data_IF_712496424174
#
_entry.id   IF_712496424174
#
_cell.length_a   1.000
_cell.length_b   1.000
_cell.length_c   1.000
_cell.angle_alpha   90.00
_cell.angle_beta   90.00
_cell.angle_gamma   90.00
#
_symmetry.space_group_name_H-M   'P 1'
#
loop_
_entity.id
_entity.type
_entity.pdbx_description
1 polymer ?
#
# COMPACT_ATOMS: atom_id res chain seq x y z
N UNK A 1 43.21 39.25 12.44
CA UNK A 1 44.63 38.39 11.93
C UNK A 1 44.11 37.06 12.83
N UNK A 2 44.82 36.26 11.60
CA UNK A 2 44.68 34.95 10.84
C UNK A 2 43.68 34.26 9.96
N UNK A 3 44.00 33.50 9.12
CA UNK A 3 42.76 33.34 8.33
C UNK A 3 42.54 31.76 8.10
N UNK A 4 41.48 31.39 7.87
CA UNK A 4 41.37 29.81 8.28
C UNK A 4 41.24 29.18 6.79
N UNK A 5 42.17 28.48 6.60
CA UNK A 5 42.44 27.55 5.60
C UNK A 5 41.85 26.73 4.90
N UNK A 6 40.53 27.33 3.70
CA UNK A 6 40.07 26.21 2.91
C UNK A 6 40.48 24.71 2.67
N UNK A 7 39.48 23.73 2.98
CA UNK A 7 40.37 22.48 2.14
C UNK A 7 39.55 22.83 0.99
N UNK A 8 40.38 22.27 -0.02
CA UNK A 8 39.88 22.75 -1.62
C UNK A 8 39.77 21.00 -1.86
N UNK A 9 38.40 20.36 -2.02
CA UNK A 9 38.49 18.59 -2.25
C UNK A 9 39.37 18.38 -3.48
N UNK A 10 39.58 18.07 -4.38
CA UNK A 10 40.37 16.96 -5.52
C UNK A 10 39.25 16.92 -6.33
N UNK A 11 38.97 17.17 -7.62
CA UNK A 11 38.04 17.10 -8.46
C UNK A 11 38.86 16.19 -9.76
N UNK A 12 38.32 14.83 -9.15
CA UNK A 12 38.88 13.65 -9.94
C UNK A 12 37.96 12.95 -10.78
N UNK A 13 37.48 13.63 -11.85
CA UNK A 13 37.14 13.25 -12.89
C UNK A 13 37.58 13.77 -14.48
N UNK A 14 37.98 12.74 -15.39
CA UNK A 14 38.32 13.08 -16.63
C UNK A 14 37.05 12.82 -17.92
N UNK A 15 36.84 14.02 -17.77
CA UNK A 15 35.88 14.11 -19.15
C UNK A 15 36.03 12.53 -20.04
N UNK A 16 35.06 11.68 -19.97
CA UNK A 16 34.68 11.02 -21.02
C UNK A 16 34.76 11.83 -22.58
N UNK A 17 34.88 11.34 -23.63
CA UNK A 17 34.65 12.27 -25.02
C UNK A 17 33.09 11.48 -25.02
N UNK A 18 32.12 12.31 -25.62
CA UNK A 18 30.83 11.70 -26.22
C UNK A 18 30.45 10.82 -26.60
N UNK A 19 31.89 10.28 -27.90
CA UNK A 19 31.70 9.08 -28.90
C UNK A 19 31.71 7.85 -27.64
N UNK A 20 32.79 7.67 -26.88
CA UNK A 20 33.15 6.43 -25.50
C UNK A 20 31.53 6.52 -24.93
N UNK A 21 30.69 7.54 -24.79
CA UNK A 21 29.56 6.90 -24.50
C UNK A 21 28.62 6.17 -24.65
N UNK A 22 28.69 6.28 -26.47
CA UNK A 22 27.56 5.59 -27.14
C UNK A 22 27.93 4.27 -27.60
N UNK A 23 28.89 4.03 -27.13
CA UNK A 23 29.77 2.28 -27.55
C UNK A 23 29.17 1.47 -26.25
N UNK A 24 29.05 2.04 -25.18
CA UNK A 24 28.54 0.77 -24.33
C UNK A 24 27.17 0.51 -23.94
N UNK A 25 27.04 -0.64 -24.28
CA UNK A 25 26.07 -1.57 -24.12
C UNK A 25 24.78 -0.98 -22.89
N UNK A 26 23.93 -1.20 -22.80
CA UNK A 26 22.64 -0.67 -21.40
C UNK A 26 23.34 -1.98 -20.68
N UNK A 27 23.47 -3.04 -21.02
CA UNK A 27 23.65 -3.82 -19.97
C UNK A 27 25.20 -3.75 -19.66
N UNK A 28 26.03 -3.27 -19.58
CA UNK A 28 27.55 -3.17 -19.13
C UNK A 28 27.83 -1.83 -18.48
N UNK A 29 26.73 -0.90 -19.04
CA UNK A 29 26.88 0.65 -17.89
C UNK A 29 25.80 -0.10 -16.77
N UNK A 30 24.83 -0.83 -16.62
CA UNK A 30 24.30 -1.36 -15.36
C UNK A 30 25.37 -1.87 -14.31
N UNK A 31 26.05 -3.20 -15.11
CA UNK A 31 27.13 -2.89 -14.33
C UNK A 31 28.28 -2.04 -13.40
N UNK A 32 28.86 -1.83 -14.42
CA UNK A 32 29.60 -0.76 -14.36
C UNK A 32 29.13 0.30 -13.12
N UNK A 33 28.17 0.62 -13.20
CA UNK A 33 27.36 1.64 -12.16
C UNK A 33 26.88 0.89 -10.72
N UNK A 34 26.48 -0.64 -10.84
CA UNK A 34 26.28 -1.00 -9.35
C UNK A 34 28.00 -1.50 -9.25
N UNK A 35 28.74 -1.56 -9.31
CA UNK A 35 30.39 -1.87 -9.17
C UNK A 35 30.69 -0.31 -8.63
N UNK A 36 30.39 0.79 -9.08
CA UNK A 36 31.11 1.68 -8.63
C UNK A 36 30.49 2.41 -7.16
N UNK A 37 28.87 2.22 -7.35
CA UNK A 37 28.36 2.40 -5.97
C UNK A 37 28.38 1.48 -5.01
N UNK A 38 28.51 0.50 -5.34
CA UNK A 38 28.90 -0.58 -4.03
C UNK A 38 30.19 -0.97 -3.27
N UNK A 39 30.95 -0.61 -3.99
CA UNK A 39 32.66 -0.70 -3.48
C UNK A 39 32.59 -0.03 -2.35
N UNK A 40 32.35 1.29 -1.59
CA UNK A 40 32.33 1.70 -0.08
C UNK A 40 31.71 0.75 0.34
N UNK A 41 29.91 0.29 0.11
CA UNK A 41 29.05 -0.34 1.06
C UNK A 41 29.57 -2.09 1.58
N UNK A 42 30.30 -2.54 0.87
CA UNK A 42 31.21 -4.12 0.60
C UNK A 42 31.76 -3.83 2.24
N UNK A 43 32.59 -2.75 2.02
CA UNK A 43 33.38 -2.72 3.31
C UNK A 43 32.90 -2.52 4.70
N UNK A 44 31.08 -1.93 4.74
CA UNK A 44 30.87 -1.22 5.73
C UNK A 44 30.01 -2.51 5.97
N UNK A 45 29.49 -3.32 6.13
CA UNK A 45 28.55 -4.24 6.42
C UNK A 45 29.54 -5.73 6.62
N UNK A 46 30.98 -6.09 6.54
CA UNK A 46 32.19 -7.31 6.26
C UNK A 46 32.05 -7.97 7.78
N UNK A 47 30.68 -8.50 8.20
CA UNK A 47 30.83 -8.89 9.68
C UNK A 47 29.03 -9.74 9.82
N UNK A 48 27.97 -9.46 9.40
CA UNK A 48 26.69 -10.08 9.60
C UNK A 48 26.56 -10.53 7.93
N UNK A 49 25.91 -11.63 7.88
CA UNK A 49 25.36 -12.35 6.98
C UNK A 49 23.95 -11.74 6.47
N UNK A 50 23.52 -11.39 5.34
CA UNK A 50 22.14 -10.30 4.95
C UNK A 50 21.32 -11.44 5.46
N UNK A 51 20.46 -10.38 5.88
CA UNK A 51 19.14 -11.14 6.20
C UNK A 51 18.11 -10.54 5.58
N UNK A 52 17.34 -11.47 4.80
CA UNK A 52 16.02 -11.81 3.95
C UNK A 52 14.87 -11.35 4.94
N UNK A 53 14.02 -10.36 4.65
CA UNK A 53 13.10 -9.83 5.70
C UNK A 53 12.14 -9.59 4.95
N UNK A 54 10.59 -9.08 5.58
CA UNK A 54 9.52 -8.25 5.06
C UNK A 54 9.51 -8.93 3.59
N UNK A 55 9.29 -10.31 3.33
CA UNK A 55 8.30 -10.83 2.29
C UNK A 55 6.68 -10.67 2.66
N UNK A 56 6.55 -10.08 1.37
CA UNK A 56 4.99 -9.76 0.98
C UNK A 56 4.48 -9.51 -0.50
N UNK A 57 3.41 -10.05 -0.96
CA UNK A 57 2.64 -9.93 -2.50
C UNK A 57 1.96 -8.85 -2.45
N UNK A 58 2.57 -7.39 -3.02
CA UNK A 58 1.50 -6.54 -3.82
C UNK A 58 0.68 -7.04 -4.41
N UNK A 59 -0.60 -6.93 -4.60
CA UNK A 59 -1.59 -6.35 -5.57
C UNK A 59 -1.01 -6.47 -6.94
N UNK A 60 -1.26 -6.94 -7.58
CA UNK A 60 -1.22 -6.47 -9.43
C UNK A 60 -2.57 -6.14 -9.97
N UNK A 61 -2.48 -5.68 -10.89
CA UNK A 61 -3.74 -4.42 -11.81
C UNK A 61 -4.98 -6.36 -12.29
N UNK A 62 -4.39 -7.28 -12.14
CA UNK A 62 -4.86 -8.79 -12.31
C UNK A 62 -4.24 -9.57 -11.56
N UNK A 63 -4.75 -10.09 -10.10
CA UNK A 63 -4.43 -10.99 -9.33
C UNK A 63 -4.89 -12.64 -9.70
N UNK A 64 -5.30 -12.61 -11.20
CA UNK A 64 -5.38 -14.07 -11.12
C UNK A 64 -4.36 -14.05 -12.00
N UNK A 65 -3.78 -13.66 -13.15
CA UNK A 65 -2.62 -13.84 -13.64
C UNK A 65 -1.22 -13.60 -13.23
N UNK A 66 -1.19 -12.67 -12.40
CA UNK A 66 0.23 -12.02 -12.04
C UNK A 66 0.36 -12.01 -10.42
N UNK A 67 1.27 -12.07 -9.55
CA UNK A 67 1.39 -11.53 -8.10
C UNK A 67 2.85 -10.09 -8.53
N UNK A 68 3.04 -9.27 -7.86
CA UNK A 68 4.49 -8.98 -7.25
C UNK A 68 4.87 -9.22 -6.25
N UNK A 69 6.12 -9.64 -5.87
CA UNK A 69 7.04 -10.78 -4.90
C UNK A 69 8.01 -9.35 -4.63
N UNK A 70 7.91 -8.79 -3.02
CA UNK A 70 8.56 -8.26 -2.68
C UNK A 70 9.41 -8.25 -1.14
N UNK A 71 10.50 -8.44 -0.90
CA UNK A 71 11.13 -8.21 0.16
C UNK A 71 12.26 -7.28 0.50
N UNK A 72 13.01 -7.75 1.78
CA UNK A 72 13.95 -6.11 1.93
C UNK A 72 15.26 -7.03 2.42
N UNK A 73 16.10 -6.56 1.93
CA UNK A 73 17.61 -6.84 3.05
C UNK A 73 18.24 -5.69 3.40
N UNK A 74 18.95 -5.69 4.51
CA UNK A 74 19.88 -4.58 5.04
C UNK A 74 21.75 -4.19 4.08
N UNK A 75 21.66 -5.28 3.43
CA UNK A 75 22.75 -5.32 2.55
C UNK A 75 22.54 -5.52 0.75
N UNK A 76 23.28 -5.48 -0.17
CA UNK A 76 23.10 -5.52 -1.41
C UNK A 76 23.63 -6.87 -1.54
N UNK A 77 22.60 -8.05 -2.06
CA UNK A 77 22.94 -9.27 -2.11
C UNK A 77 23.36 -9.87 -3.21
N UNK A 78 24.47 -10.31 -3.52
CA UNK A 78 25.27 -11.24 -4.46
C UNK A 78 24.57 -11.98 -5.03
N UNK A 79 23.87 -11.46 -6.75
CA UNK A 79 23.38 -12.85 -7.34
C UNK A 79 21.89 -13.08 -6.94
N UNK A 80 21.13 -12.79 -6.29
CA UNK A 80 19.84 -12.93 -5.94
C UNK A 80 18.78 -13.62 -7.00
N UNK A 81 18.61 -14.91 -6.86
CA UNK A 81 17.50 -15.55 -7.35
C UNK A 81 16.38 -15.91 -7.23
N UNK A 82 14.81 -15.48 -7.86
CA UNK A 82 13.82 -16.30 -7.35
C UNK A 82 13.25 -17.09 -8.55
N UNK A 83 12.99 -18.55 -8.20
CA UNK A 83 12.00 -19.27 -8.48
C UNK A 83 10.48 -19.41 -8.21
N UNK A 84 9.85 -19.83 -8.87
CA UNK A 84 8.91 -20.40 -8.77
C UNK A 84 7.71 -21.28 -9.69
N UNK A 85 6.87 -22.29 -9.28
CA UNK A 85 6.05 -23.35 -9.94
C UNK A 85 4.82 -23.09 -9.47
N UNK A 86 4.15 -24.06 -10.39
CA UNK A 86 2.54 -24.42 -9.73
C UNK A 86 2.95 -25.65 -8.74
N UNK A 87 2.11 -25.26 -8.28
CA UNK A 87 2.01 -26.37 -6.94
C UNK A 87 1.63 -27.70 -7.61
N UNK A 88 2.13 -28.80 -7.54
CA UNK A 88 2.55 -30.31 -8.67
C UNK A 88 3.45 -30.23 -9.55
N UNK A 89 3.16 -29.00 -9.51
CA UNK A 89 4.24 -28.84 -11.09
C UNK A 89 5.84 -29.29 -11.03
N UNK A 90 6.45 -30.13 -11.83
CA UNK A 90 8.48 -30.76 -11.84
C UNK A 90 8.82 -29.70 -12.00
N UNK A 91 8.77 -28.46 -13.22
CA UNK A 91 9.60 -27.70 -13.20
C UNK A 91 9.43 -25.96 -12.84
N UNK A 92 10.37 -25.76 -12.21
CA UNK A 92 10.60 -24.04 -11.49
C UNK A 92 10.51 -23.47 -12.92
N UNK A 93 10.12 -21.74 -12.80
CA UNK A 93 10.62 -20.95 -13.61
C UNK A 93 11.30 -20.00 -13.30
N UNK A 94 12.01 -19.15 -13.46
CA UNK A 94 13.25 -17.94 -12.95
C UNK A 94 12.55 -17.10 -13.37
N UNK A 95 12.46 -16.10 -12.50
CA UNK A 95 12.11 -14.64 -12.82
C UNK A 95 13.09 -13.77 -12.37
N UNK A 96 12.72 -12.86 -13.53
CA UNK A 96 13.79 -11.80 -13.10
C UNK A 96 13.81 -11.13 -11.61
N UNK A 97 14.88 -10.68 -10.84
CA UNK A 97 15.27 -10.01 -9.34
C UNK A 97 15.78 -8.52 -10.19
N UNK A 98 15.01 -7.23 -9.94
CA UNK A 98 14.79 -6.23 -9.88
C UNK A 98 15.68 -5.57 -8.23
N UNK A 99 15.89 -4.95 -8.38
CA UNK A 99 16.17 -4.07 -6.75
C UNK A 99 16.28 -2.67 -6.89
N UNK A 100 15.61 -2.08 -5.95
CA UNK A 100 16.01 -0.70 -5.68
C UNK A 100 16.30 -0.79 -4.17
N UNK A 101 17.70 0.27 -4.16
CA UNK A 101 18.05 0.75 -3.12
C UNK A 101 17.36 2.20 -2.60
N UNK A 102 17.06 2.73 -1.55
CA UNK A 102 16.97 3.95 -0.87
C UNK A 102 17.15 3.91 0.49
N UNK A 103 17.08 5.25 1.08
CA UNK A 103 17.74 5.57 2.81
C UNK A 103 16.53 5.69 3.36
N UNK A 104 16.24 5.50 4.02
CA UNK A 104 15.28 5.97 5.06
C UNK A 104 16.18 6.47 6.51
N UNK A 105 16.25 7.75 6.63
CA UNK A 105 16.74 8.40 7.66
C UNK A 105 18.15 7.77 8.00
N UNK A 106 18.91 7.60 6.98
CA UNK A 106 20.28 7.46 6.48
C UNK A 106 20.67 5.51 7.03
N UNK A 107 19.43 5.23 7.28
CA UNK A 107 19.87 3.63 6.63
C UNK A 107 19.60 3.07 5.45
N UNK A 108 20.49 2.47 5.06
CA UNK A 108 20.00 1.39 3.41
C UNK A 108 19.55 0.51 3.66
N UNK A 109 18.48 0.87 2.97
CA UNK A 109 16.86 0.00 2.48
C UNK A 109 17.23 -0.87 1.14
N UNK A 110 17.40 -2.14 0.43
CA UNK A 110 17.36 -2.49 -0.46
C UNK A 110 15.96 -3.38 -0.53
N UNK A 111 15.40 -2.90 -1.69
CA UNK A 111 13.97 -3.56 -1.93
C UNK A 111 14.42 -4.21 -3.12
N UNK A 112 14.04 -5.79 -2.86
CA UNK A 112 14.40 -6.75 -4.10
C UNK A 112 13.03 -7.02 -4.46
N UNK A 113 12.92 -7.44 -6.30
CA UNK A 113 11.53 -7.52 -6.45
C UNK A 113 11.48 -8.59 -7.48
N UNK A 114 9.99 -9.82 -7.70
CA UNK A 114 10.13 -9.97 -8.54
C UNK A 114 8.32 -10.11 -9.18
N UNK A 115 8.46 -9.54 -10.18
CA UNK A 115 6.96 -9.75 -11.02
C UNK A 115 6.55 -10.99 -11.90
N UNK A 116 5.94 -11.63 -11.17
CA UNK A 116 5.34 -12.82 -12.02
C UNK A 116 4.20 -12.59 -13.12
N UNK A 117 4.06 -13.20 -14.04
CA UNK A 117 3.07 -13.00 -14.89
C UNK A 117 2.94 -14.58 -16.00
N UNK A 118 1.71 -14.54 -16.43
CA UNK A 118 1.27 -15.67 -16.92
C UNK A 118 0.76 -16.76 -15.88
N UNK A 119 0.23 -16.65 -14.91
CA UNK A 119 -0.04 -17.53 -13.95
C UNK A 119 -1.75 -17.69 -14.11
N UNK A 120 -2.10 -19.23 -13.31
CA UNK A 120 -3.47 -19.37 -13.54
C UNK A 120 -4.57 -19.01 -12.40
N UNK A 121 -5.54 -18.69 -12.36
CA UNK A 121 -6.42 -18.54 -11.68
C UNK A 121 -6.85 -19.52 -10.48
N UNK A 122 -6.75 -18.67 -9.15
CA UNK A 122 -7.42 -19.82 -8.14
C UNK A 122 -6.23 -21.10 -7.97
N UNK A 123 -5.10 -20.28 -8.63
CA UNK A 123 -3.90 -21.52 -8.01
C UNK A 123 -3.12 -21.53 -7.08
N UNK A 124 -2.44 -22.39 -6.76
CA UNK A 124 -1.35 -22.27 -5.86
C UNK A 124 0.16 -22.28 -6.42
N UNK A 125 1.17 -21.41 -6.06
CA UNK A 125 2.27 -21.30 -6.52
C UNK A 125 3.09 -21.25 -5.20
N UNK A 126 4.32 -22.06 -5.46
CA UNK A 126 5.43 -22.25 -4.59
C UNK A 126 6.53 -21.71 -5.36
N UNK A 127 7.19 -20.88 -4.26
CA UNK A 127 8.44 -19.74 -4.39
C UNK A 127 9.79 -20.18 -3.74
N UNK A 128 10.30 -19.54 -4.22
CA UNK A 128 12.07 -20.00 -3.03
C UNK A 128 13.23 -19.05 -4.22
N UNK A 129 13.25 -17.88 -3.46
CA UNK A 129 14.30 -17.15 -3.40
C UNK A 129 15.57 -17.55 -2.58
N UNK A 130 16.89 -17.19 -3.17
CA UNK A 130 18.29 -17.92 -2.87
C UNK A 130 18.97 -16.72 -2.99
N UNK A 131 19.38 -16.52 -2.04
CA UNK A 131 20.65 -14.91 -1.50
C UNK A 131 22.08 -15.97 -1.26
N UNK A 132 23.01 -15.46 -1.84
CA UNK A 132 24.18 -16.14 -1.52
C UNK A 132 24.71 -17.73 -1.77
N UNK A 133 25.29 -18.11 -1.03
CA UNK A 133 25.50 -19.53 -0.78
C UNK A 133 25.28 -20.62 -0.09
N UNK A 134 23.92 -19.79 0.81
CA UNK A 134 23.46 -20.51 1.75
C UNK A 134 22.26 -20.12 2.45
N UNK A 135 21.56 -18.97 2.03
CA UNK A 135 20.39 -18.43 2.24
C UNK A 135 19.11 -18.66 1.05
N UNK A 136 18.02 -19.64 1.79
CA UNK A 136 16.99 -19.75 0.70
C UNK A 136 15.67 -19.89 1.78
N UNK A 137 14.96 -19.53 1.43
CA UNK A 137 13.61 -18.78 1.75
C UNK A 137 12.64 -19.58 0.90
N UNK A 138 11.72 -20.23 1.67
CA UNK A 138 10.83 -20.45 0.68
C UNK A 138 9.30 -20.56 1.29
N UNK A 139 8.08 -20.18 0.35
CA UNK A 139 6.82 -19.69 0.94
C UNK A 139 5.65 -20.13 -0.53
N UNK A 140 4.61 -20.01 -0.11
CA UNK A 140 3.55 -20.32 -1.01
C UNK A 140 2.61 -19.20 -1.19
N UNK A 141 2.05 -18.55 -1.79
CA UNK A 141 0.63 -17.85 -2.08
C UNK A 141 -0.65 -18.42 -3.66
N UNK A 142 -1.32 -18.31 -3.27
CA UNK A 142 -2.76 -18.67 -4.07
C UNK A 142 -2.99 -17.08 -5.12
N UNK A 143 -3.12 -17.75 -6.20
CA UNK A 143 -3.94 -16.69 -6.97
C UNK A 143 -5.64 -16.31 -7.03
N UNK A 144 -5.74 -15.08 -7.44
CA UNK A 144 -7.33 -14.57 -6.94
C UNK A 144 -8.02 -15.53 -8.19
N UNK A 145 -9.22 -16.49 -7.35
CA UNK A 145 -9.79 -17.41 -8.26
C UNK A 145 -10.94 -16.17 -8.79
N UNK A 146 -11.04 -15.49 -9.08
CA UNK A 146 -12.43 -14.39 -9.43
C UNK A 146 -13.56 -14.49 -8.80
N UNK A 147 -14.33 -15.31 -7.91
CA UNK A 147 -15.49 -15.70 -7.77
C UNK A 147 -15.84 -14.78 -6.85
N UNK A 148 -15.21 -14.95 -5.47
CA UNK A 148 -15.26 -14.06 -4.30
C UNK A 148 -13.93 -13.58 -3.79
N UNK A 149 -14.01 -12.46 -3.22
CA UNK A 149 -13.39 -11.80 -2.22
C UNK A 149 -13.17 -12.08 -0.58
N UNK A 150 -12.40 -12.23 0.14
CA UNK A 150 -12.45 -11.96 1.44
C UNK A 150 -11.16 -11.04 1.98
N UNK A 151 -11.54 -9.93 3.00
CA UNK A 151 -10.52 -8.96 2.67
C UNK A 151 -10.20 -9.02 4.16
N UNK A 152 -9.31 -8.48 4.76
CA UNK A 152 -8.65 -7.81 5.99
C UNK A 152 -8.38 -6.35 5.70
N UNK A 153 -9.39 -5.20 6.06
CA UNK A 153 -9.27 -4.08 5.95
C UNK A 153 -8.74 -3.05 7.21
N UNK A 154 -7.84 -2.26 7.34
CA UNK A 154 -7.48 -1.98 8.59
C UNK A 154 -7.29 -0.19 8.38
N UNK A 155 -7.38 0.60 9.54
CA UNK A 155 -7.61 1.53 9.38
C UNK A 155 -6.15 2.49 9.97
N UNK A 156 -5.93 3.20 10.08
CA UNK A 156 -4.71 3.66 10.50
C UNK A 156 -4.12 3.35 11.95
N UNK A 157 -2.75 2.67 11.59
CA UNK A 157 -2.08 1.27 12.30
C UNK A 157 -0.61 2.03 12.80
N UNK A 158 -0.57 3.72 12.50
CA UNK A 158 0.22 4.62 13.27
C UNK A 158 0.50 4.22 14.64
N UNK A 159 1.98 4.14 14.93
CA UNK A 159 1.85 3.88 16.33
C UNK A 159 3.22 4.89 16.85
N UNK A 160 2.75 5.92 17.73
CA UNK A 160 4.24 7.21 18.13
C UNK A 160 5.42 6.37 18.91
N UNK A 161 5.68 5.25 19.50
CA UNK A 161 6.23 4.59 20.49
C UNK A 161 6.78 3.18 20.00
N UNK A 162 5.80 2.06 19.97
CA UNK A 162 5.91 0.76 19.86
C UNK A 162 5.05 0.55 18.72
N UNK A 163 5.36 -0.71 17.68
CA UNK A 163 4.33 -1.28 17.31
C UNK A 163 3.43 -2.39 17.59
N UNK A 164 3.21 -1.96 18.83
CA UNK A 164 2.69 -3.72 20.11
C UNK A 164 0.98 -3.65 19.95
N UNK A 165 0.87 -2.57 19.74
CA UNK A 165 -0.84 -2.63 19.15
C UNK A 165 -0.74 -2.97 18.06
N UNK A 166 -0.58 -2.28 17.09
CA UNK A 166 -0.63 -2.69 15.80
C UNK A 166 -0.19 -4.31 15.54
N UNK A 167 0.30 -5.16 16.27
CA UNK A 167 0.52 -5.96 15.96
C UNK A 167 -0.48 -7.36 16.43
N UNK A 168 -0.38 -7.24 18.16
CA UNK A 168 -2.03 -7.23 18.71
C UNK A 168 -3.83 -7.36 17.51
N UNK A 169 -3.52 -5.73 17.00
CA UNK A 169 -5.07 -6.11 16.00
C UNK A 169 -4.47 -6.93 15.26
N UNK A 170 -3.85 -6.83 14.13
CA UNK A 170 -3.49 -7.21 12.66
C UNK A 170 -3.20 -8.75 13.01
N UNK A 171 -2.85 -9.04 14.23
CA UNK A 171 -2.36 -11.07 14.46
C UNK A 171 -3.66 -11.66 14.93
N UNK A 172 -4.95 -9.97 15.71
CA UNK A 172 -5.65 -11.49 16.20
C UNK A 172 -6.78 -11.16 14.80
N UNK A 173 -6.92 -10.27 14.01
CA UNK A 173 -7.64 -10.53 12.86
C UNK A 173 -7.42 -11.32 11.70
N UNK A 174 -5.98 -11.93 11.95
CA UNK A 174 -5.41 -12.58 10.69
C UNK A 174 -6.06 -14.47 11.23
N UNK A 175 -5.36 -14.40 12.82
CA UNK A 175 -5.82 -15.70 13.20
C UNK A 175 -7.67 -15.86 13.19
N UNK A 176 -8.21 -15.32 13.31
CA UNK A 176 -9.72 -15.14 13.09
C UNK A 176 -10.04 -15.23 11.63
N UNK A 177 -9.52 -14.71 10.36
CA UNK A 177 -9.57 -14.71 9.31
C UNK A 177 -8.48 -15.48 8.54
N UNK A 178 -7.80 -16.65 8.42
CA UNK A 178 -7.18 -17.31 7.97
C UNK A 178 -7.06 -17.94 6.45
N UNK A 179 -8.99 -17.77 6.24
CA UNK A 179 -9.04 -17.48 4.65
C UNK A 179 -8.98 -16.29 4.09
N UNK A 180 -8.64 -15.08 4.65
CA UNK A 180 -8.75 -13.67 3.89
C UNK A 180 -7.67 -14.21 2.82
N UNK A 181 -7.80 -13.70 1.56
CA UNK A 181 -6.61 -13.30 0.69
C UNK A 181 -5.96 -12.54 0.40
N UNK A 182 -7.04 -11.35 0.69
CA UNK A 182 -6.59 -9.61 0.52
C UNK A 182 -6.30 -8.82 1.99
N UNK A 183 -4.94 -8.38 1.68
CA UNK A 183 -5.22 -7.46 3.15
C UNK A 183 -4.54 -5.95 2.72
N UNK A 184 -6.06 -4.78 3.26
CA UNK A 184 -5.69 -3.70 2.52
C UNK A 184 -5.66 -2.48 4.26
N UNK A 185 -4.35 -1.75 4.07
CA UNK A 185 -4.19 -0.37 4.93
C UNK A 185 -4.46 0.61 4.33
N UNK A 186 -4.90 1.56 4.87
CA UNK A 186 -6.28 2.47 4.90
C UNK A 186 -5.17 3.77 5.03
N UNK A 187 -3.75 3.88 5.28
CA UNK A 187 -2.96 4.83 5.21
C UNK A 187 -2.50 4.71 6.58
N UNK A 188 -1.44 6.03 6.32
CA UNK A 188 -0.40 5.97 8.24
C UNK A 188 -0.79 5.16 9.07
N UNK A 189 0.26 3.67 7.93
CA UNK A 189 1.08 2.72 8.11
C UNK A 189 1.93 3.65 9.33
N UNK A 190 2.77 4.84 8.94
CA UNK A 190 3.70 4.70 10.34
C UNK A 190 3.26 6.13 10.90
N UNK A 191 3.70 6.48 12.13
CA UNK A 191 3.55 7.49 12.47
C UNK A 191 4.01 8.53 12.06
N UNK A 192 5.43 8.47 11.30
CA UNK A 192 6.55 9.67 10.44
C UNK A 192 6.85 8.62 9.14
N UNK A 193 6.92 9.34 8.39
CA UNK A 193 7.36 8.71 6.65
C UNK A 193 8.73 8.63 6.59
N UNK A 194 9.38 9.29 7.25
CA UNK A 194 11.03 9.45 7.10
C UNK A 194 11.83 8.49 8.11
N UNK A 195 10.90 8.40 9.04
CA UNK A 195 11.71 7.33 10.44
C UNK A 195 11.29 6.06 10.17
N UNK A 196 12.77 5.60 9.75
CA UNK A 196 13.38 4.11 10.02
C UNK A 196 13.42 3.29 11.24
N UNK A 197 13.18 3.96 12.46
CA UNK A 197 12.26 2.98 13.56
C UNK A 197 10.67 2.78 13.02
N UNK A 198 9.99 3.69 12.56
CA UNK A 198 9.03 3.32 12.54
C UNK A 198 8.26 2.55 10.94
N UNK A 199 9.28 2.38 10.07
CA UNK A 199 8.75 1.39 9.35
C UNK A 199 9.46 0.04 9.52
N UNK A 200 10.73 -0.05 10.18
CA UNK A 200 11.01 -1.17 10.73
C UNK A 200 10.17 -2.08 11.69
N UNK A 201 9.34 -0.99 12.77
CA UNK A 201 8.61 -1.51 13.71
C UNK A 201 7.19 -2.03 12.80
N UNK A 202 6.68 -0.86 12.35
CA UNK A 202 5.67 -1.40 11.67
C UNK A 202 6.20 -2.82 10.42
N UNK A 203 6.89 -3.05 9.56
CA UNK A 203 6.93 -4.13 8.84
C UNK A 203 7.08 -5.17 9.94
N UNK A 204 7.88 -5.08 10.62
CA UNK A 204 8.25 -6.33 12.14
C UNK A 204 7.10 -6.69 12.26
N UNK A 205 5.72 -5.94 12.88
CA UNK A 205 4.38 -5.56 13.40
C UNK A 205 3.62 -6.73 12.50
N UNK A 206 4.13 -6.47 10.91
CA UNK A 206 2.94 -6.86 9.83
C UNK A 206 3.52 -8.23 9.53
N UNK A 207 4.63 -8.22 9.65
CA UNK A 207 5.44 -9.40 8.50
C UNK A 207 4.48 -10.97 8.69
N UNK A 208 4.61 -11.51 10.25
CA UNK A 208 3.68 -12.92 10.42
C UNK A 208 2.68 -12.80 9.81
N UNK A 209 2.09 -11.60 10.11
CA UNK A 209 0.13 -11.60 10.10
C UNK A 209 -0.12 -11.46 8.28
N UNK A 210 0.16 -10.42 8.04
CA UNK A 210 0.65 -10.37 6.56
C UNK A 210 0.36 -12.01 5.35
N UNK A 211 1.46 -12.58 6.20
CA UNK A 211 1.77 -13.89 5.59
C UNK A 211 1.69 -13.77 3.97
N UNK A 212 0.97 -15.03 2.96
CA UNK A 212 0.67 -15.15 1.78
C UNK A 212 -0.49 -13.52 0.84
N UNK A 213 -1.01 -13.25 1.71
CA UNK A 213 -2.16 -12.19 1.35
C UNK A 213 -1.84 -11.23 0.55
N UNK A 214 -2.37 -10.62 -0.47
CA UNK A 214 -1.68 -9.81 -1.60
C UNK A 214 -2.44 -8.61 -0.43
N UNK A 215 -0.93 -7.30 -0.17
CA UNK A 215 -1.48 -6.32 0.03
C UNK A 215 -1.41 -5.36 -1.22
N UNK A 216 -2.48 -4.37 -0.34
CA UNK A 216 -2.45 -3.09 -0.90
C UNK A 216 -2.79 -1.89 -0.14
N UNK A 217 -1.44 -1.05 -0.17
CA UNK A 217 -1.39 -0.45 0.83
C UNK A 217 -2.08 1.00 0.32
N UNK A 218 -3.04 1.84 0.97
CA UNK A 218 -2.89 3.09 0.98
C UNK A 218 -1.86 4.55 1.31
N UNK A 219 -1.80 5.46 0.56
CA UNK A 219 -0.73 6.26 1.12
C UNK A 219 -2.17 7.58 1.76
N UNK A 220 -1.24 7.47 3.58
CA UNK A 220 -1.66 8.91 4.44
C UNK A 220 -1.19 9.72 4.65
N UNK A 221 -1.22 10.87 5.39
CA UNK A 221 -0.53 12.29 5.61
C UNK A 221 0.79 12.25 6.23
N UNK A 222 1.02 10.93 7.20
CA UNK A 222 1.76 10.63 7.98
C UNK A 222 3.53 10.00 7.56
N UNK A 223 2.62 9.33 6.25
CA UNK A 223 3.56 9.10 5.34
C UNK A 223 4.55 10.12 4.16
N UNK A 224 4.11 11.35 4.18
CA UNK A 224 4.19 12.80 3.81
C UNK A 224 5.07 13.70 4.94
N UNK A 225 5.57 12.84 6.11
CA UNK A 225 5.91 14.09 6.86
C UNK A 225 7.52 13.84 7.18
N UNK A 226 8.49 14.53 7.52
CA UNK A 226 10.38 14.58 7.47
C UNK A 226 10.40 14.06 9.15
N UNK A 227 11.45 13.58 9.79
CA UNK A 227 11.51 13.94 10.97
C UNK A 227 11.31 14.72 11.94
N UNK A 228 11.26 15.68 11.15
CA UNK A 228 10.95 17.17 12.13
C UNK A 228 9.73 17.54 12.10
N UNK A 229 8.33 16.88 11.66
CA UNK A 229 7.35 17.20 10.96
C UNK A 229 6.66 17.42 9.49
N UNK A 230 8.22 18.26 9.15
CA UNK A 230 7.62 18.74 7.77
C UNK A 230 7.27 18.29 6.33
N UNK A 231 6.64 18.75 5.83
CA UNK A 231 5.83 18.39 4.74
C UNK A 231 7.06 17.88 3.64
N UNK A 232 7.20 16.53 3.46
CA UNK A 232 8.22 16.09 2.38
C UNK A 232 7.10 15.06 1.10
N UNK A 233 8.10 14.56 0.27
CA UNK A 233 7.71 13.51 -0.70
C UNK A 233 7.30 12.13 0.30
N UNK A 234 6.47 11.15 -0.03
CA UNK A 234 6.57 9.99 0.54
C UNK A 234 7.27 9.07 0.11
N UNK A 235 8.68 9.65 0.00
CA UNK A 235 9.52 8.37 -0.64
C UNK A 235 10.10 7.31 -0.08
N UNK A 236 9.51 7.16 1.09
CA UNK A 236 9.57 5.79 1.70
C UNK A 236 8.43 4.64 1.13
N UNK A 237 6.68 4.89 1.22
CA UNK A 237 5.98 4.60 0.90
C UNK A 237 6.56 4.45 -0.85
N UNK A 238 6.82 5.15 -1.69
CA UNK A 238 7.16 4.72 -3.17
C UNK A 238 8.01 3.90 -3.38
N UNK A 239 8.86 3.83 -2.41
CA UNK A 239 9.98 2.91 -2.84
C UNK A 239 9.93 2.12 -2.01
N UNK A 240 9.16 1.41 -0.84
CA UNK A 240 8.77 -0.05 -0.15
C UNK A 240 7.91 -0.65 -1.04
N UNK A 241 6.53 0.12 -1.77
CA UNK A 241 5.71 -0.66 -2.33
C UNK A 241 5.51 -0.44 -3.73
N UNK A 242 5.60 -1.46 -4.82
CA UNK A 242 5.39 -1.75 -6.14
C UNK A 242 4.26 -1.74 -6.36
N UNK A 243 3.27 -0.91 -6.05
CA UNK A 243 1.37 -0.93 -6.25
C UNK A 243 1.34 -1.28 -7.89
N UNK A 244 0.40 -1.92 -8.50
CA UNK A 244 0.43 -1.37 -9.89
C UNK A 244 0.40 -0.10 -10.73
N UNK A 245 0.95 -0.06 -11.56
CA UNK A 245 0.94 1.39 -12.37
C UNK A 245 0.03 2.17 -13.01
N UNK A 246 -0.44 3.19 -13.05
CA UNK A 246 -1.69 4.36 -13.19
C UNK A 246 -1.18 4.26 -14.68
N UNK A 247 -0.35 4.29 -15.52
CA UNK A 247 0.01 4.42 -16.52
C UNK A 247 0.58 6.10 -16.38
N UNK A 248 0.48 6.81 -15.84
CA UNK A 248 1.16 8.07 -15.46
C UNK A 248 2.98 7.80 -14.86
N UNK A 249 3.35 8.17 -16.00
CA UNK A 249 5.16 7.98 -15.88
C UNK A 249 5.55 9.40 -14.85
N UNK A 250 5.15 10.63 -14.71
CA UNK A 250 4.79 11.37 -13.50
C UNK A 250 4.54 10.98 -11.97
N UNK A 251 3.05 10.43 -12.08
CA UNK A 251 2.12 10.24 -11.07
C UNK A 251 2.40 8.71 -10.49
N UNK A 252 3.59 8.19 -10.97
CA UNK A 252 3.24 6.20 -10.85
C UNK A 252 3.23 6.13 -9.30
N UNK A 253 2.59 5.03 -8.77
CA UNK A 253 2.01 4.99 -7.66
C UNK A 253 1.35 5.54 -6.66
N UNK A 254 1.18 6.90 -7.22
CA UNK A 254 0.50 7.63 -6.14
C UNK A 254 -0.90 7.46 -5.87
N UNK A 255 -1.23 6.79 -7.02
CA UNK A 255 -2.90 6.44 -7.12
C UNK A 255 -2.65 5.18 -7.84
N UNK A 256 -3.77 4.51 -7.87
CA UNK A 256 -4.00 3.10 -8.83
C UNK A 256 -5.15 2.11 -8.48
N UNK A 257 -5.75 1.29 -9.08
CA UNK A 257 -6.52 0.56 -9.40
C UNK A 257 -5.93 -1.35 -9.20
N UNK A 258 -6.88 -2.33 -9.25
CA UNK A 258 -6.55 -3.80 -8.92
C UNK A 258 -8.25 -4.31 -8.89
N UNK A 259 -8.46 -5.06 -9.75
CA UNK A 259 -9.07 -6.29 -9.46
C UNK A 259 -8.83 -7.51 -8.43
N UNK A 260 -9.87 -7.97 -7.52
CA UNK A 260 -9.68 -8.90 -6.92
C UNK A 260 -11.17 -9.79 -6.85
N UNK A 261 -11.10 -11.04 -6.98
CA UNK A 261 -12.78 -11.43 -7.01
C UNK A 261 -13.59 -10.48 -7.74
N UNK A 262 -14.89 -10.17 -7.56
CA UNK A 262 -15.83 -9.51 -7.62
C UNK A 262 -15.78 -7.79 -8.03
N UNK A 263 -14.78 -8.08 -7.26
CA UNK A 263 -14.31 -6.09 -7.11
C UNK A 263 -13.26 -5.51 -7.64
N UNK A 264 -13.60 -4.46 -7.66
CA UNK A 264 -12.51 -3.11 -8.54
C UNK A 264 -12.57 -2.18 -7.02
N UNK A 265 -11.29 -2.33 -7.45
CA UNK A 265 -11.13 -1.69 -6.02
C UNK A 265 -10.01 -0.09 -6.98
N UNK A 266 -10.23 1.26 -6.62
CA UNK A 266 -9.35 2.07 -7.19
C UNK A 266 -9.28 2.94 -5.80
N UNK A 267 -7.54 3.31 -5.47
CA UNK A 267 -6.91 3.67 -4.32
C UNK A 267 -6.70 4.48 -4.59
N UNK A 268 -7.08 5.97 -4.07
CA UNK A 268 -6.98 7.34 -4.25
C UNK A 268 -6.36 8.08 -3.07
N UNK A 269 -5.40 8.55 -3.82
CA UNK A 269 -4.33 10.37 -2.74
C UNK A 269 -5.22 10.73 -2.36
N UNK A 270 -5.14 11.33 -1.58
CA UNK A 270 -6.13 12.44 -0.93
C UNK A 270 -4.97 13.77 0.12
N UNK A 271 -4.17 13.31 -0.03
CA UNK A 271 -2.66 14.23 0.61
C UNK A 271 -3.05 15.64 -0.01
N UNK A 272 -3.89 15.94 -0.57
CA UNK A 272 -3.88 17.34 -1.11
C UNK A 272 -2.65 18.68 -0.11
N UNK A 273 -2.69 18.55 0.55
CA UNK A 273 -2.40 19.78 1.80
C UNK A 273 -1.14 19.32 1.60
N UNK A 274 -0.72 18.04 1.53
CA UNK A 274 0.88 17.89 1.61
C UNK A 274 1.66 17.94 0.13
N UNK A 275 0.73 17.49 -0.76
CA UNK A 275 0.88 17.48 -2.11
C UNK A 275 0.84 18.02 -3.41
N UNK A 276 0.03 19.38 -2.88
CA UNK A 276 -0.29 19.91 -4.29
C UNK A 276 0.55 20.66 -4.33
N UNK A 277 1.66 20.84 -3.82
CA UNK A 277 3.18 22.11 -4.08
C UNK A 277 4.34 21.16 -4.38
N UNK A 278 4.44 19.86 -3.85
CA UNK A 278 5.22 19.33 -4.02
C UNK A 278 5.26 18.65 -5.75
N UNK A 279 3.90 18.12 -5.85
CA UNK A 279 3.62 16.98 -6.92
C UNK A 279 2.28 17.91 -7.64
N UNK A 280 3.09 19.03 -8.48
CA UNK A 280 1.54 19.61 -9.38
C UNK A 280 0.78 18.78 -9.99
N UNK A 281 -0.09 19.20 -9.94
CA UNK A 281 -1.10 18.28 -11.18
C UNK A 281 -1.52 17.38 -10.57
N UNK A 282 -1.05 16.41 -9.88
CA UNK A 282 -1.38 15.41 -9.55
C UNK A 282 -2.98 15.09 -9.19
N UNK A 283 -3.63 15.69 -8.56
CA UNK A 283 -5.05 15.66 -8.09
C UNK A 283 -6.02 16.00 -9.31
N UNK A 284 -5.51 16.53 -10.44
CA UNK A 284 -5.64 17.01 -11.07
C UNK A 284 -5.66 15.66 -12.37
N UNK A 285 -4.98 15.09 -12.62
CA UNK A 285 -4.65 13.88 -13.01
C UNK A 285 -5.17 12.83 -12.66
N UNK A 286 -5.02 12.52 -11.24
CA UNK A 286 -5.76 11.66 -10.81
C UNK A 286 -7.47 11.47 -10.93
N UNK A 287 -7.99 13.05 -11.02
CA UNK A 287 -9.69 12.92 -11.20
C UNK A 287 -10.01 12.48 -12.60
N UNK A 288 -8.94 12.69 -13.51
CA UNK A 288 -9.22 12.42 -15.13
C UNK A 288 -8.88 10.47 -14.88
N UNK A 289 -7.92 10.53 -14.89
CA UNK A 289 -7.85 8.85 -14.52
C UNK A 289 -9.01 7.94 -13.56
N UNK A 290 -9.67 8.47 -12.97
CA UNK A 290 -10.36 8.11 -12.40
C UNK A 290 -11.90 7.96 -12.73
N UNK A 291 -12.50 9.09 -13.43
CA UNK A 291 -13.30 8.57 -14.26
C UNK A 291 -13.35 7.98 -15.14
N UNK A 292 -11.68 7.88 -15.78
CA UNK A 292 -11.61 6.63 -17.23
C UNK A 292 -11.57 5.37 -16.55
N UNK A 293 -11.37 5.56 -15.27
CA UNK A 293 -10.76 3.93 -14.60
C UNK A 293 -11.89 2.74 -14.27
N UNK A 294 -13.00 3.71 -14.04
CA UNK A 294 -14.38 3.57 -13.48
C UNK A 294 -15.12 3.18 -14.43
N UNK A 295 -14.70 3.88 -15.45
CA UNK A 295 -16.05 3.67 -16.51
C UNK A 295 -15.66 1.83 -17.21
N UNK A 296 -14.23 1.59 -17.19
CA UNK A 296 -13.49 0.51 -18.44
C UNK A 296 -13.87 -0.80 -17.18
N UNK A 297 -13.78 -0.82 -15.78
CA UNK A 297 -14.02 -2.00 -15.18
C UNK A 297 -15.43 -2.48 -15.74
N UNK A 298 -15.46 -3.74 -15.37
CA UNK A 298 -16.42 -4.59 -15.48
C UNK A 298 -16.74 -5.33 -14.52
N UNK A 299 -16.13 -5.24 -13.28
CA UNK A 299 -16.16 -5.70 -11.84
C UNK A 299 -17.63 -5.95 -11.39
N UNK A 300 -18.42 -6.52 -10.79
CA UNK A 300 -19.85 -5.99 -10.45
C UNK A 300 -19.77 -5.10 -8.94
N UNK A 301 -19.16 -5.27 -8.42
CA UNK A 301 -19.02 -4.30 -7.87
C UNK A 301 -17.39 -3.50 -7.84
N UNK A 302 -17.47 -2.22 -7.46
CA UNK A 302 -16.99 -1.06 -7.00
C UNK A 302 -16.75 -0.56 -5.92
N UNK A 303 -15.40 -0.79 -5.39
CA UNK A 303 -15.00 -0.06 -3.70
C UNK A 303 -13.36 0.67 -4.46
N UNK A 304 -14.12 2.43 -3.90
CA UNK A 304 -13.10 3.29 -3.62
C UNK A 304 -12.36 3.27 -2.17
N UNK A 305 -10.92 3.00 -2.19
CA UNK A 305 -9.65 3.32 -1.05
C UNK A 305 -9.38 4.76 -0.76
N UNK A 306 -9.64 5.48 -0.42
CA UNK A 306 -8.59 6.53 0.32
C UNK A 306 -8.47 6.82 2.28
N UNK A 307 -7.69 7.56 2.03
CA UNK A 307 -7.27 7.98 3.58
C UNK A 307 -7.94 8.72 4.04
N UNK A 308 -8.16 10.34 3.98
CA UNK A 308 -9.08 11.08 4.51
C UNK A 308 -10.46 11.04 4.12
N UNK A 309 -11.02 11.30 5.53
CA UNK A 309 -12.55 11.17 5.42
C UNK A 309 -13.33 11.95 4.32
N UNK A 310 -14.60 12.08 4.14
CA UNK A 310 -15.53 13.17 3.57
C UNK A 310 -15.30 14.34 4.44
N UNK A 311 -15.85 14.58 6.10
CA UNK A 311 -15.68 15.08 6.77
C UNK A 311 -14.74 15.96 7.39
N UNK A 312 -14.61 16.97 7.38
CA UNK A 312 -13.30 17.96 8.33
C UNK A 312 -14.12 18.08 9.96
N UNK A 313 -13.50 17.85 10.60
CA UNK A 313 -14.09 17.85 11.94
C UNK A 313 -13.48 18.93 12.62
N UNK A 314 -12.48 19.52 12.22
CA UNK A 314 -11.55 20.91 12.67
C UNK A 314 -12.45 21.80 12.66
N UNK A 315 -13.67 21.88 11.93
CA UNK A 315 -14.66 23.02 11.87
C UNK A 315 -15.99 22.69 12.73
N UNK A 316 -16.49 23.85 13.43
CA UNK A 316 -18.02 23.86 14.19
C UNK A 316 -18.94 24.27 13.47
N UNK A 317 -19.55 24.07 12.87
CA UNK A 317 -19.83 22.58 12.58
C UNK A 317 -19.47 21.71 11.78
N UNK A 318 -19.03 20.54 11.23
CA UNK A 318 -18.26 19.92 10.71
C UNK A 318 -18.15 20.20 9.02
N UNK A 319 -18.01 20.33 8.61
CA UNK A 319 -17.75 20.85 6.88
C UNK A 319 -17.54 19.42 6.37
N UNK A 320 -17.50 19.70 4.76
CA UNK A 320 -16.81 18.38 3.49
C UNK A 320 -15.47 18.96 3.20
N UNK A 321 -14.48 18.19 3.71
CA UNK A 321 -12.96 17.93 4.01
C UNK A 321 -12.99 18.76 2.12
N UNK A 322 -11.70 19.48 2.21
CA UNK A 322 -11.31 19.92 1.09
C UNK A 322 -10.74 19.55 0.05
N UNK A 323 -9.92 17.87 0.43
CA UNK A 323 -8.86 17.15 -0.16
C UNK A 323 -10.24 16.14 -1.24
N UNK A 324 -10.62 15.65 -0.43
CA UNK A 324 -11.77 14.53 -1.12
C UNK A 324 -12.84 15.34 -1.65
N UNK A 325 -13.45 16.49 -1.52
CA UNK A 325 -14.79 17.18 -1.76
C UNK A 325 -14.80 16.83 -3.25
N UNK A 326 -14.20 17.18 -4.00
CA UNK A 326 -14.09 17.13 -5.83
C UNK A 326 -14.29 15.75 -6.45
N UNK A 327 -13.91 14.83 -5.16
CA UNK A 327 -14.31 13.29 -5.69
C UNK A 327 -15.23 13.05 -5.72
N UNK A 328 -15.96 13.18 -4.39
CA UNK A 328 -17.48 12.49 -4.26
C UNK A 328 -18.20 12.69 -5.67
N UNK A 329 -18.12 13.65 -6.05
CA UNK A 329 -19.55 13.71 -8.00
C UNK A 329 -18.91 13.39 -8.57
N UNK A 330 -17.84 12.63 -8.88
CA UNK A 330 -17.13 11.44 -9.44
C UNK A 330 -17.23 9.84 -9.45
N UNK A 331 -16.95 9.75 -7.88
CA UNK A 331 -17.43 8.41 -7.67
C UNK A 331 -18.52 8.16 -7.33
N UNK A 332 -19.45 8.90 -7.72
CA UNK A 332 -21.74 8.12 -7.43
C UNK A 332 -21.61 8.92 -8.46
N UNK A 333 -21.19 9.50 -9.56
CA UNK A 333 -21.72 9.67 -10.88
C UNK A 333 -20.89 8.51 -11.58
N UNK A 334 -19.91 7.50 -11.42
CA UNK A 334 -19.29 6.24 -12.20
C UNK A 334 -20.02 5.60 -11.06
N UNK A 335 -20.69 5.42 -10.38
CA UNK A 335 -21.69 4.05 -9.64
C UNK A 335 -20.23 3.23 -8.88
N UNK A 336 -19.99 3.98 -8.01
CA UNK A 336 -18.87 3.19 -6.91
C UNK A 336 -20.29 3.36 -5.96
N UNK A 337 -20.00 2.06 -5.43
CA UNK A 337 -21.10 0.87 -4.28
C UNK A 337 -20.68 1.26 -2.98
N UNK A 338 -19.44 1.67 -2.72
CA UNK A 338 -18.92 1.86 -1.22
C UNK A 338 -17.58 2.73 -1.82
N UNK A 339 -17.26 3.19 -0.19
CA UNK A 339 -16.12 4.08 -0.02
C UNK A 339 -15.25 4.19 1.23
N UNK A 340 -14.39 3.72 1.32
CA UNK A 340 -13.99 3.18 2.54
C UNK A 340 -12.89 4.37 2.84
N UNK A 341 -12.64 5.21 4.39
CA UNK A 341 -11.46 6.23 4.47
C UNK A 341 -11.45 5.79 6.20
N UNK A 342 -10.05 6.89 6.22
CA UNK A 342 -9.42 6.68 7.77
C UNK A 342 -8.96 7.57 7.85
N UNK A 343 -8.31 8.12 8.73
CA UNK A 343 -7.31 9.77 9.28
C UNK A 343 -7.85 10.12 10.89
N UNK A 344 -8.95 9.72 10.72
CA UNK A 344 -9.43 10.48 12.02
C UNK A 344 -10.06 9.65 12.83
N UNK A 345 -9.34 8.43 13.01
CA UNK A 345 -9.12 7.28 13.90
C UNK A 345 -10.49 7.04 14.90
N UNK A 346 -11.86 7.12 13.95
CA UNK A 346 -13.23 6.46 14.60
C UNK A 346 -13.80 5.94 13.83
N UNK A 347 -14.52 5.02 13.87
CA UNK A 347 -15.32 4.30 13.48
C UNK A 347 -17.04 5.06 12.85
N UNK A 348 -17.09 5.38 11.58
CA UNK A 348 -18.51 5.87 11.30
C UNK A 348 -18.98 5.50 10.01
N UNK A 349 -20.51 5.02 9.98
CA UNK A 349 -21.01 4.67 8.57
C UNK A 349 -21.84 5.25 8.11
N UNK A 350 -22.19 5.74 7.32
CA UNK A 350 -22.70 6.65 6.45
C UNK A 350 -23.56 6.25 4.76
N UNK A 351 -25.03 6.65 4.64
CA UNK A 351 -25.05 6.40 3.34
C UNK A 351 -25.53 8.24 2.39
N UNK A 352 -24.81 8.21 1.09
CA UNK A 352 -25.26 9.46 0.62
C UNK A 352 -25.13 9.38 -0.47
N UNK A 353 -26.24 10.26 -0.66
CA UNK A 353 -26.51 11.04 -2.40
C UNK A 353 -25.87 12.78 -2.28
N UNK A 354 -25.07 13.33 -2.66
CA UNK A 354 -24.03 14.01 -2.52
C UNK A 354 -23.75 14.36 -1.06
N UNK A 355 -24.18 15.22 -0.18
CA UNK A 355 -23.94 15.52 0.99
C UNK A 355 -25.33 15.37 2.00
N UNK A 356 -26.16 14.22 1.67
CA UNK A 356 -27.33 14.42 2.12
C UNK A 356 -27.24 13.06 2.37
N UNK A 357 -27.86 12.54 3.48
CA UNK A 357 -28.45 11.13 3.92
C UNK A 357 -29.31 10.53 3.11
N UNK A 358 -28.61 9.48 2.41
CA UNK A 358 -29.83 8.89 1.58
C UNK A 358 -29.61 6.97 1.35
N UNK A 359 -30.78 6.38 1.66
CA UNK A 359 -30.47 5.18 1.93
C UNK A 359 -30.14 4.10 0.90
N UNK A 360 -30.03 4.85 0.03
CA UNK A 360 -30.43 4.39 -1.45
C UNK A 360 -28.74 4.71 -2.01
N UNK A 361 -28.21 5.72 -1.78
CA UNK A 361 -27.10 6.26 -1.68
C UNK A 361 -25.81 5.66 -1.42
N UNK A 362 -24.41 5.83 -2.25
CA UNK A 362 -23.22 5.35 -2.02
C UNK A 362 -23.09 5.38 0.01
N UNK A 363 -22.21 3.89 0.27
CA UNK A 363 -22.16 3.30 1.57
C UNK A 363 -20.85 4.06 1.62
N UNK A 364 -20.32 4.91 2.92
CA UNK A 364 -19.40 5.61 3.54
C UNK A 364 -18.84 4.78 4.65
N UNK A 365 -18.02 4.21 4.50
CA UNK A 365 -16.89 3.85 5.95
C UNK A 365 -15.86 4.19 6.39
N UNK A 366 -15.90 5.05 7.34
CA UNK A 366 -14.04 5.90 8.09
C UNK A 366 -14.31 4.58 9.04
N UNK A 367 -13.14 4.07 8.72
CA UNK A 367 -12.46 3.30 9.38
C UNK A 367 -12.40 2.47 10.55
N UNK A 368 -11.56 3.56 11.61
CA UNK A 368 -11.87 3.63 12.96
C UNK A 368 -9.99 3.72 12.85
N UNK A 369 -9.38 2.92 14.08
CA UNK A 369 -8.11 2.70 14.35
C UNK A 369 -7.73 1.49 14.49
N UNK A 370 -6.18 0.86 14.41
CA UNK A 370 -5.69 0.20 14.49
C UNK A 370 -4.09 0.19 15.30
N UNK A 371 -3.98 1.37 15.28
CA UNK A 371 -2.73 1.76 16.04
C UNK A 371 -2.97 2.49 17.36
N UNK A 372 -2.10 3.10 18.20
CA UNK A 372 -2.25 3.54 19.27
C UNK A 372 -2.49 4.87 20.10
N UNK A 373 -2.53 5.97 18.33
CA UNK A 373 -2.68 7.37 18.56
C UNK A 373 -4.64 7.61 18.38
N UNK A 374 -4.78 8.45 19.26
CA UNK A 374 -6.54 8.82 19.51
C UNK A 374 -6.74 9.47 19.66
N UNK A 375 -7.60 10.68 18.70
CA UNK A 375 -8.66 11.28 19.10
C UNK A 375 -9.53 11.12 19.31
N UNK A 376 -10.40 12.48 20.18
CA UNK A 376 -11.59 12.24 20.26
C UNK A 376 -12.29 13.45 19.16
N UNK A 377 -13.36 12.58 18.57
CA UNK A 377 -13.84 13.19 17.71
C UNK A 377 -15.77 13.32 17.74
N UNK A 378 -16.36 14.03 17.30
CA UNK A 378 -17.67 14.43 17.38
C UNK A 378 -18.37 13.70 16.50
N UNK A 379 -19.95 13.34 16.80
CA UNK A 379 -20.66 12.63 15.80
C UNK A 379 -21.25 14.02 14.76
N UNK A 380 -21.51 13.21 13.30
CA UNK A 380 -21.99 13.98 12.65
C UNK A 380 -23.72 14.08 12.32
N UNK A 381 -24.44 14.57 12.06
CA UNK A 381 -25.78 14.59 11.88
C UNK A 381 -26.00 13.70 10.59
N UNK A 382 -25.25 13.50 9.46
CA UNK A 382 -25.03 12.16 8.48
C UNK A 382 -24.39 11.10 8.52
N UNK A 383 -24.19 10.80 10.31
CA UNK A 383 -23.71 9.60 10.29
C UNK A 383 -24.89 8.48 10.69
N UNK A 384 -25.05 6.97 10.46
CA UNK A 384 -26.17 6.17 10.48
C UNK A 384 -25.55 5.63 11.65
N UNK A 385 -24.16 4.90 12.12
CA UNK A 385 -23.29 4.36 13.29
C UNK A 385 -22.40 4.98 13.64
N UNK A 386 -22.12 5.78 14.90
CA UNK A 386 -20.99 5.83 15.28
C UNK A 386 -20.77 5.19 16.37
N UNK A 387 -19.08 5.10 16.76
CA UNK A 387 -18.86 4.11 17.92
C UNK A 387 -17.98 5.38 18.50
N UNK A 388 -17.67 4.91 19.98
CA UNK A 388 -17.21 6.00 20.99
C UNK A 388 -15.97 5.70 19.94
N UNK A 389 -14.51 7.01 20.26
CA UNK A 389 -13.57 7.30 19.92
C UNK A 389 -12.49 6.17 20.77
N UNK A 390 -11.26 6.20 20.38
CA UNK A 390 -10.42 5.38 21.55
C UNK A 390 -10.84 3.54 20.69
N UNK A 391 -11.32 3.40 20.18
CA UNK A 391 -11.72 1.71 19.85
C UNK A 391 -10.87 0.95 18.64
N UNK A 392 -10.29 0.33 19.55
CA UNK A 392 -9.55 -0.67 18.70
C UNK A 392 -10.41 -0.88 17.59
N UNK A 393 -10.08 -1.50 16.09
CA UNK A 393 -10.91 -2.10 15.21
C UNK A 393 -10.13 -2.41 14.40
N UNK A 394 -11.10 -3.57 13.19
CA UNK A 394 -10.59 -3.63 11.73
C UNK A 394 -11.62 -4.39 11.29
N UNK A 395 -11.71 -4.19 9.72
CA UNK A 395 -13.14 -4.60 8.86
C UNK A 395 -12.62 -6.20 8.17
N UNK A 396 -13.68 -6.64 8.15
CA UNK A 396 -13.66 -8.05 7.30
C UNK A 396 -14.51 -7.55 6.02
N UNK A 397 -14.32 -7.79 5.14
CA UNK A 397 -14.69 -7.24 3.42
C UNK A 397 -15.18 -8.62 3.19
N UNK A 398 -16.34 -8.95 2.42
CA UNK A 398 -16.69 -9.92 2.14
C UNK A 398 -17.61 -9.85 0.89
N UNK A 399 -17.23 -10.58 -0.40
CA UNK A 399 -17.54 -10.31 -1.96
C UNK A 399 -17.82 -11.67 -2.49
N UNK A 400 -19.31 -11.77 -3.27
CA UNK A 400 -19.35 -12.41 -4.27
C UNK A 400 -20.13 -11.61 -5.26
N UNK A 401 -20.29 -12.01 -6.18
CA UNK A 401 -21.03 -11.59 -7.77
C UNK A 401 -22.32 -10.52 -7.06
N UNK A 402 -23.33 -11.07 -6.37
CA UNK A 402 -24.64 -10.26 -5.87
C UNK A 402 -24.65 -9.78 -4.90
N UNK A 403 -23.37 -10.03 -3.59
CA UNK A 403 -23.28 -9.75 -2.23
C UNK A 403 -21.71 -8.70 -2.13
N UNK A 404 -22.10 -7.90 -1.22
CA UNK A 404 -20.46 -7.24 -0.74
C UNK A 404 -21.03 -6.56 0.86
N UNK A 405 -20.57 -7.31 1.81
CA UNK A 405 -20.39 -7.28 2.81
C UNK A 405 -19.20 -6.83 3.57
N UNK A 406 -19.83 -5.78 4.57
CA UNK A 406 -18.43 -5.52 5.33
C UNK A 406 -18.86 -5.85 7.28
N UNK A 407 -17.78 -6.08 8.09
CA UNK A 407 -18.60 -5.99 9.45
C UNK A 407 -17.20 -5.88 10.36
N UNK A 408 -17.41 -4.74 11.24
CA UNK A 408 -16.39 -3.98 11.93
C UNK A 408 -16.20 -5.17 12.90
N UNK A 409 -15.06 -5.53 13.47
CA UNK A 409 -14.51 -6.40 14.44
C UNK A 409 -13.65 -5.39 15.60
N UNK A 410 -13.73 -5.70 16.91
CA UNK A 410 -12.83 -5.16 17.61
C UNK A 410 -11.83 -6.08 17.85
N UNK A 411 -10.38 -6.29 17.94
CA UNK A 411 -9.47 -7.47 17.84
C UNK A 411 -9.72 -8.61 19.14
N UNK A 412 -10.58 -8.71 19.69
CA UNK A 412 -11.27 -9.90 20.86
C UNK A 412 -12.22 -10.55 20.22
N UNK A 413 -12.68 -9.89 18.61
CA UNK A 413 -13.70 -10.99 17.68
C UNK A 413 -14.81 -10.42 17.96
N UNK A 414 -15.86 -9.40 18.75
CA UNK A 414 -16.79 -9.24 18.75
C UNK A 414 -17.42 -8.29 17.99
N UNK A 415 -17.91 -8.15 16.67
CA UNK A 415 -18.61 -7.54 16.27
C UNK A 415 -19.53 -6.31 16.51
N UNK A 416 -19.10 -5.21 16.22
CA UNK A 416 -20.00 -3.72 16.14
C UNK A 416 -20.76 -3.71 15.08
N UNK A 417 -20.47 -3.66 14.14
CA UNK A 417 -21.17 -3.53 13.21
C UNK A 417 -21.04 -4.34 11.96
N UNK A 418 -22.13 -4.06 10.59
CA UNK A 418 -22.17 -5.05 9.70
C UNK A 418 -23.31 -4.39 8.17
N UNK A 419 -22.83 -4.60 7.87
CA UNK A 419 -23.61 -3.88 6.45
C UNK A 419 -23.14 -4.68 5.36
N UNK A 420 -24.60 -5.02 4.68
CA UNK A 420 -24.98 -5.83 3.26
C UNK A 420 -25.43 -4.61 1.96
N UNK A 421 -24.23 -4.71 1.02
CA UNK A 421 -25.07 -4.79 -0.22
C UNK A 421 -25.79 -5.63 -1.19
N UNK A 422 -26.78 -5.39 -1.79
CA UNK A 422 -26.89 -6.78 -2.77
C UNK A 422 -27.35 -6.09 -4.54
N UNK A 423 -26.81 -6.98 -5.29
CA UNK A 423 -26.88 -6.55 -6.79
C UNK A 423 -28.42 -7.46 -7.01
N UNK A 424 -29.47 -7.60 -8.07
CA UNK A 424 -29.72 -8.92 -8.87
C UNK A 424 -28.79 -9.12 -9.66
N UNK A 425 -29.08 -10.98 -9.75
CA UNK A 425 -27.69 -11.40 -10.70
C UNK A 425 -28.34 -11.18 -12.24
N UNK A 426 -29.41 -10.43 -12.39
CA UNK A 426 -29.93 -9.93 -13.60
C UNK A 426 -30.15 -8.38 -13.59
N UNK A 427 -29.12 -7.75 -14.62
CA UNK A 427 -29.38 -6.14 -14.30
C UNK A 427 -30.68 -5.55 -15.39
N UNK A 428 -31.63 -6.62 -16.10
CA UNK A 428 -32.83 -6.51 -16.46
C UNK A 428 -34.28 -6.74 -15.78
N UNK A 429 -33.64 -6.56 -14.44
CA UNK A 429 -34.92 -7.48 -13.44
C UNK A 429 -34.68 -6.58 -12.64
#
# INVERSE_FOLDING_TARGET
>A
MTPHSGFALPTLFPALSRRAFLSLSLRSMAACAVEYLTAPFRRAFAGTSPSLKFFRRIVTKDNRAAAMIEWQCDALLDGPRFFWREDGASKETEAVVDVKYMEIEHHPVFVYRAALTGLSAGKEYRCRVTAAKTQTVSFSFRTDGGGACKALIFPDSQCDSSYDTWERVSSEASRRNPDAALWVNMGDLTDNGESFFHWEGWQTATDASLGSRAFAPVLGNHECYSSDWGITLPSAFLGLFATPPNGSAQYDRYYYAFDYGPVHFTVLNTQREELDRLVPGLFREQAAWLADDLRKTKQPWRVALMHRDLVDYDEDPPTPDPCVRDLLPLLEKNGVDAVLTAHVHAYRRRRLTGWRHDKKGVLYILTGNAGNCFYAVGTHAIDEIAFPDNLLNYLVMEADETRLTFRCFLPNGTQKDFVTLRKSPNPEE
#
